data_IF_896560019433
#
_entry.id   IF_896560019433
#
_cell.length_a   1.000
_cell.length_b   1.000
_cell.length_c   1.000
_cell.angle_alpha   90.00
_cell.angle_beta   90.00
_cell.angle_gamma   90.00
#
_symmetry.space_group_name_H-M   'P 1'
#
loop_
_entity.id
_entity.type
_entity.pdbx_description
1 polymer ?
#
# COMPACT_ATOMS: atom_id res chain seq x y z
N UNK A 1 17.72 -41.93 2.98
CA UNK A 1 16.86 -42.03 1.78
C UNK A 1 17.07 -40.79 1.36
N UNK A 2 17.28 -40.52 0.11
CA UNK A 2 17.73 -39.39 -0.68
C UNK A 2 16.86 -39.15 -1.56
N UNK A 3 16.18 -38.17 -1.46
CA UNK A 3 14.77 -37.49 -2.59
C UNK A 3 16.13 -36.82 -3.91
N UNK A 4 16.11 -36.96 -4.82
CA UNK A 4 16.18 -36.32 -5.95
C UNK A 4 15.38 -35.63 -6.20
N UNK A 5 15.46 -34.26 -6.54
CA UNK A 5 14.66 -33.36 -7.31
C UNK A 5 14.75 -33.28 -8.87
N UNK A 6 14.24 -33.79 -9.97
CA UNK A 6 14.16 -33.85 -10.81
C UNK A 6 13.71 -32.43 -11.49
N UNK A 7 14.68 -31.46 -11.95
CA UNK A 7 14.11 -30.13 -12.76
C UNK A 7 13.49 -30.82 -14.44
N UNK A 8 12.26 -30.41 -14.44
CA UNK A 8 12.04 -29.67 -15.43
C UNK A 8 10.85 -28.76 -16.03
N UNK A 9 11.30 -27.89 -16.24
CA UNK A 9 10.04 -26.79 -16.88
C UNK A 9 9.03 -26.76 -18.22
N UNK A 10 8.22 -27.04 -17.62
CA UNK A 10 7.50 -27.30 -19.53
C UNK A 10 7.20 -25.62 -19.75
N UNK A 11 7.89 -25.03 -20.48
CA UNK A 11 7.71 -24.37 -21.42
C UNK A 11 6.59 -24.31 -22.74
N UNK A 12 5.55 -23.60 -22.82
CA UNK A 12 4.54 -23.20 -23.35
C UNK A 12 4.41 -22.30 -24.04
N UNK A 13 4.72 -21.68 -25.29
CA UNK A 13 4.40 -21.03 -26.29
C UNK A 13 3.19 -19.71 -26.24
N UNK A 14 3.76 -18.96 -26.04
CA UNK A 14 2.67 -17.48 -27.15
C UNK A 14 1.97 -18.01 -28.23
N UNK A 15 0.91 -17.67 -28.34
CA UNK A 15 0.00 -17.82 -29.00
C UNK A 15 -0.43 -15.92 -29.60
N UNK A 16 -0.04 -15.69 -30.27
CA UNK A 16 -0.81 -14.17 -31.37
C UNK A 16 -1.92 -14.82 -32.12
N UNK A 17 -2.78 -13.98 -31.77
CA UNK A 17 -4.27 -13.83 -33.14
C UNK A 17 -4.89 -12.90 -32.64
N UNK A 18 -4.90 -11.71 -32.47
CA UNK A 18 -5.90 -10.49 -33.14
C UNK A 18 -6.71 -11.06 -34.75
N UNK A 19 -7.96 -11.54 -35.35
CA UNK A 19 -8.76 -9.71 -35.90
C UNK A 19 -9.52 -10.20 -35.44
N UNK A 20 -10.44 -8.27 -35.23
CA UNK A 20 -11.38 -7.02 -36.04
C UNK A 20 -12.84 -6.78 -35.21
N UNK A 21 -12.31 -5.43 -34.53
CA UNK A 21 -13.94 -5.23 -34.57
C UNK A 21 -14.62 -5.56 -35.66
N UNK A 22 -16.47 -4.47 -35.06
CA UNK A 22 -16.47 -3.78 -35.69
C UNK A 22 -17.14 -2.30 -34.80
N UNK A 23 -17.41 -1.86 -36.01
CA UNK A 23 -17.55 0.05 -36.04
C UNK A 23 -19.36 -0.01 -36.00
N UNK A 24 -19.45 1.12 -36.03
CA UNK A 24 -21.35 1.94 -36.25
C UNK A 24 -21.72 2.23 -34.55
N UNK A 25 -22.42 3.14 -34.02
CA UNK A 25 -22.95 4.45 -35.03
C UNK A 25 -22.85 5.70 -34.10
N UNK A 26 -22.55 6.48 -34.89
CA UNK A 26 -22.65 8.24 -34.42
C UNK A 26 -23.96 8.39 -34.15
N UNK A 27 -24.50 9.10 -33.12
CA UNK A 27 -25.82 9.87 -32.57
C UNK A 27 -25.44 11.58 -32.38
N UNK A 28 -25.79 12.07 -33.42
CA UNK A 28 -25.21 13.60 -32.99
C UNK A 28 -26.62 14.14 -32.38
N UNK A 29 -26.36 14.75 -31.49
CA UNK A 29 -26.94 16.37 -31.08
C UNK A 29 -28.48 16.71 -30.84
N UNK A 30 -29.03 16.77 -29.58
CA UNK A 30 -30.04 18.60 -29.76
C UNK A 30 -30.41 18.91 -28.36
N UNK A 31 -29.59 19.34 -28.23
CA UNK A 31 -30.31 20.94 -27.35
C UNK A 31 -32.05 20.90 -26.75
N UNK A 32 -31.92 20.79 -25.90
CA UNK A 32 -32.90 21.67 -24.98
C UNK A 32 -32.16 22.50 -23.88
N UNK A 33 -31.77 23.57 -23.95
CA UNK A 33 -31.82 24.86 -22.44
C UNK A 33 -33.16 25.10 -21.67
N UNK A 34 -32.85 25.29 -20.59
CA UNK A 34 -33.15 26.68 -19.65
C UNK A 34 -33.11 26.24 -18.22
N UNK A 35 -33.44 26.99 -17.37
CA UNK A 35 -32.06 28.55 -16.91
C UNK A 35 -31.87 28.03 -15.79
N UNK A 36 -30.72 29.12 -15.24
CA UNK A 36 -30.00 29.03 -14.06
C UNK A 36 -30.90 29.10 -12.87
N UNK A 37 -30.52 28.60 -11.39
CA UNK A 37 -30.99 29.13 -10.50
C UNK A 37 -29.61 28.60 -9.28
N UNK A 38 -28.98 29.74 -9.31
CA UNK A 38 -27.91 29.93 -8.23
C UNK A 38 -27.95 29.22 -6.72
N UNK A 39 -27.17 28.40 -6.45
CA UNK A 39 -27.08 28.61 -5.34
C UNK A 39 -25.35 28.32 -4.63
N UNK A 40 -24.96 29.33 -4.41
CA UNK A 40 -23.39 29.43 -4.30
C UNK A 40 -22.38 28.03 -3.01
N UNK A 41 -21.98 27.56 -3.89
CA UNK A 41 -21.02 26.88 -3.09
C UNK A 41 -19.39 27.12 -3.93
N UNK A 42 -18.65 27.76 -2.96
CA UNK A 42 -17.41 27.88 -3.88
C UNK A 42 -16.69 26.40 -3.64
N UNK A 43 -16.46 25.75 -4.54
CA UNK A 43 -15.43 24.17 -4.52
C UNK A 43 -14.73 24.11 -5.95
N UNK A 44 -14.24 25.06 -5.96
CA UNK A 44 -13.12 25.24 -7.25
C UNK A 44 -11.48 24.76 -6.16
N UNK A 45 -11.46 23.70 -6.38
CA UNK A 45 -9.97 23.84 -7.11
C UNK A 45 -9.52 22.57 -7.67
N UNK A 46 -8.92 22.75 -8.74
CA UNK A 46 -7.44 22.19 -9.78
C UNK A 46 -6.69 21.27 -8.98
N UNK A 47 -7.06 19.73 -10.23
CA UNK A 47 -6.21 18.84 -10.50
C UNK A 47 -5.11 18.51 -10.99
N UNK A 48 -4.16 19.77 -9.98
CA UNK A 48 -2.76 19.67 -10.79
C UNK A 48 -2.49 18.41 -10.09
N UNK A 49 -1.84 17.19 -10.77
CA UNK A 49 -1.50 15.93 -10.67
C UNK A 49 -0.24 15.72 -9.84
N UNK A 50 -0.62 15.86 -8.81
CA UNK A 50 0.18 15.60 -7.36
C UNK A 50 1.37 14.67 -8.41
N UNK A 51 2.52 14.90 -8.22
CA UNK A 51 3.83 14.03 -8.80
C UNK A 51 3.69 13.22 -7.46
N UNK A 52 3.57 11.73 -8.67
CA UNK A 52 3.42 10.69 -7.73
C UNK A 52 5.10 10.54 -7.07
N UNK A 53 4.88 10.60 -5.75
CA UNK A 53 6.17 10.18 -4.46
C UNK A 53 5.45 8.70 -3.99
N UNK A 54 7.00 7.95 -4.37
CA UNK A 54 7.08 6.74 -3.40
C UNK A 54 6.88 6.77 -1.86
N UNK A 55 6.15 6.00 -1.38
CA UNK A 55 5.82 5.91 0.09
C UNK A 55 5.78 4.62 0.81
N UNK A 56 6.30 4.59 1.59
CA UNK A 56 6.25 3.35 2.64
C UNK A 56 5.10 3.12 3.68
N UNK A 57 4.57 2.10 3.95
CA UNK A 57 3.43 1.92 5.04
C UNK A 57 3.42 0.82 5.92
N UNK A 58 2.68 1.11 7.15
CA UNK A 58 2.49 0.12 8.03
C UNK A 58 0.92 0.29 8.27
N UNK A 59 0.26 -0.98 8.24
CA UNK A 59 -0.81 -1.13 8.37
C UNK A 59 -1.31 -2.13 9.74
N UNK A 60 -1.74 -2.15 10.44
CA UNK A 60 -2.16 -2.93 11.77
C UNK A 60 -3.46 -3.50 11.49
N UNK A 61 -3.54 -4.79 11.48
CA UNK A 61 -5.35 -5.51 11.77
C UNK A 61 -5.86 -5.03 13.01
N UNK A 62 -7.09 -4.40 13.07
CA UNK A 62 -7.96 -4.45 14.00
C UNK A 62 -8.69 -5.72 14.81
N UNK A 63 -8.42 -7.03 14.06
CA UNK A 63 -8.75 -8.11 14.07
C UNK A 63 -8.05 -9.26 14.52
N UNK A 64 -8.05 -9.96 16.01
CA UNK A 64 -7.47 -11.02 16.62
C UNK A 64 -7.25 -12.02 15.75
N UNK A 65 -5.78 -12.58 15.79
CA UNK A 65 -4.38 -11.93 16.09
C UNK A 65 -4.09 -10.49 15.22
N UNK A 66 -4.08 -10.19 16.23
CA UNK A 66 -3.04 -8.44 15.58
C UNK A 66 -1.76 -8.85 14.69
N UNK A 67 -2.27 -8.33 13.67
CA UNK A 67 -0.82 -8.28 12.44
C UNK A 67 -0.51 -7.17 11.78
N UNK A 68 0.27 -6.91 11.55
CA UNK A 68 1.28 -5.82 10.15
C UNK A 68 1.80 -6.53 9.72
N UNK A 69 1.49 -5.40 8.34
CA UNK A 69 2.05 -5.26 7.17
C UNK A 69 2.50 -4.06 6.56
N UNK A 70 3.83 -4.29 6.49
CA UNK A 70 4.60 -3.08 5.39
C UNK A 70 4.77 -3.25 3.97
N UNK A 71 4.28 -2.07 3.44
CA UNK A 71 4.76 -2.36 2.31
C UNK A 71 4.72 -0.75 1.35
N UNK A 72 4.79 -1.03 0.04
CA UNK A 72 5.39 0.27 -0.92
C UNK A 72 3.78 0.38 -1.49
N UNK A 73 3.98 1.94 -1.91
CA UNK A 73 2.56 2.46 -2.82
C UNK A 73 3.57 4.06 -3.44
N UNK A 74 2.67 4.51 -4.38
CA UNK A 74 2.65 5.61 -4.89
C UNK A 74 1.07 5.99 -4.35
N UNK A 75 0.36 5.56 -4.08
CA UNK A 75 -0.88 5.86 -3.73
C UNK A 75 -1.26 5.29 -2.28
N UNK A 76 -1.31 5.74 -1.08
CA UNK A 76 -1.93 4.77 -0.38
C UNK A 76 -3.56 4.37 -0.13
N UNK A 77 -4.17 5.94 -0.53
CA UNK A 77 -5.95 5.65 -0.20
C UNK A 77 -6.08 4.79 -0.94
N UNK A 78 -5.72 4.27 -2.61
CA UNK A 78 -6.25 3.50 -3.37
C UNK A 78 -5.49 2.32 -2.47
N UNK A 79 -4.67 2.26 -2.06
CA UNK A 79 -3.79 0.77 -1.67
C UNK A 79 -4.49 0.13 -0.37
N UNK A 80 -4.70 0.62 0.59
CA UNK A 80 -5.92 0.78 1.47
C UNK A 80 -7.10 0.09 1.32
N UNK A 81 -7.81 0.86 0.09
CA UNK A 81 -9.08 -0.11 0.00
C UNK A 81 -8.27 -1.30 -0.82
N UNK A 82 -7.48 -1.48 -1.53
CA UNK A 82 -7.51 -2.87 -1.77
C UNK A 82 -7.13 -3.87 -0.73
N UNK A 83 -6.39 -3.39 0.29
CA UNK A 83 -5.99 -4.47 1.32
C UNK A 83 -7.39 -4.89 2.29
N UNK A 84 -8.15 -3.88 2.23
CA UNK A 84 -9.57 -3.73 2.60
C UNK A 84 -10.62 -4.96 2.05
N UNK A 85 -10.35 -4.71 0.28
CA UNK A 85 -10.94 -5.54 -0.20
C UNK A 85 -12.40 -4.41 -0.92
N UNK A 86 -12.19 -3.27 -0.74
CA UNK A 86 -13.46 -2.60 -1.23
C UNK A 86 -13.10 -2.55 -3.11
N UNK A 87 -11.77 -2.45 -3.34
CA UNK A 87 -11.36 -2.41 -4.90
C UNK A 87 -10.40 -3.89 -5.14
N UNK A 88 -10.47 -4.20 -6.16
CA UNK A 88 -9.65 -5.17 -6.55
C UNK A 88 -8.59 -5.32 -6.59
N UNK A 89 -7.34 -5.76 -6.54
CA UNK A 89 -6.11 -5.82 -6.68
C UNK A 89 -5.16 -5.77 -5.23
N UNK A 90 -5.80 -6.28 -4.12
CA UNK A 90 -5.19 -6.89 -3.08
C UNK A 90 -4.13 -7.67 -2.88
N UNK A 91 -3.58 -7.91 -1.62
CA UNK A 91 -2.50 -8.66 -1.29
C UNK A 91 -3.22 -9.72 -1.26
N UNK A 92 -3.08 -11.14 -1.33
CA UNK A 92 -4.12 -12.53 -0.98
C UNK A 92 -3.51 -12.72 0.59
N UNK A 93 -1.94 -11.71 1.41
CA UNK A 93 -1.87 -12.28 2.88
C UNK A 93 -2.69 -11.40 3.18
N UNK A 94 -3.39 -10.25 2.80
CA UNK A 94 -4.07 -9.34 3.81
C UNK A 94 -5.63 -9.60 3.44
N UNK A 95 -5.63 -10.59 3.01
CA UNK A 95 -7.30 -11.05 3.18
C UNK A 95 -7.39 -11.27 4.54
N UNK A 96 -6.96 -12.05 5.13
CA UNK A 96 -7.13 -12.51 6.34
C UNK A 96 -7.11 -11.40 7.86
N UNK A 97 -6.82 -10.24 7.55
CA UNK A 97 -5.85 -9.50 8.54
C UNK A 97 -7.57 -8.16 8.31
N UNK A 98 -8.48 -7.75 7.34
CA UNK A 98 -9.50 -6.99 7.70
C UNK A 98 -10.16 -7.13 8.68
N UNK A 99 -10.21 -5.76 9.13
CA UNK A 99 -10.13 -4.60 8.54
C UNK A 99 -8.76 -4.16 8.69
N UNK A 100 -7.93 -3.23 8.13
CA UNK A 100 -6.73 -2.66 8.32
C UNK A 100 -7.11 -1.77 8.23
N UNK A 101 -5.79 -0.56 9.10
CA UNK A 101 -6.12 0.59 9.38
C UNK A 101 -4.77 1.20 9.13
N UNK A 102 -4.27 2.44 8.82
CA UNK A 102 -2.92 3.28 8.74
C UNK A 102 -2.71 3.39 9.80
N UNK A 103 -1.37 2.69 10.44
CA UNK A 103 -0.98 3.19 11.53
C UNK A 103 0.21 4.21 11.59
N UNK A 104 1.15 3.84 10.14
CA UNK A 104 2.14 4.78 9.88
C UNK A 104 1.98 4.64 8.17
N UNK A 105 2.85 5.99 8.22
CA UNK A 105 3.08 6.52 6.49
C UNK A 105 4.32 7.36 6.32
N UNK A 106 5.30 6.72 5.60
CA UNK A 106 6.63 7.33 5.19
C UNK A 106 6.63 8.11 3.78
N UNK A 107 7.02 9.23 4.03
CA UNK A 107 6.63 9.85 2.34
C UNK A 107 8.06 10.75 2.39
N UNK A 108 8.67 11.00 0.70
CA UNK A 108 9.43 11.46 0.29
C UNK A 108 10.79 11.08 -0.26
N UNK A 109 10.00 9.61 -0.86
CA UNK A 109 11.06 9.06 -1.29
C UNK A 109 10.92 8.97 -3.00
N UNK A 110 12.08 9.51 -3.60
CA UNK A 110 12.22 9.81 -5.04
C UNK A 110 12.37 8.86 -5.99
N UNK A 111 12.35 7.37 -5.84
CA UNK A 111 12.66 6.48 -6.52
C UNK A 111 12.07 4.97 -5.62
N UNK A 112 11.55 4.20 -6.63
CA UNK A 112 11.44 2.77 -5.89
C UNK A 112 12.21 2.06 -5.18
N UNK A 113 13.61 2.40 -6.21
CA UNK A 113 14.65 1.41 -4.98
C UNK A 113 14.81 2.12 -3.94
N UNK A 114 14.92 3.41 -3.58
CA UNK A 114 15.15 3.90 -2.05
C UNK A 114 13.61 3.27 -0.90
N UNK A 115 12.72 3.22 -1.56
CA UNK A 115 11.72 2.49 -0.67
C UNK A 115 11.26 1.56 -0.96
N UNK A 116 12.08 0.50 -1.71
CA UNK A 116 11.92 -0.90 -1.99
C UNK A 116 13.42 -1.14 -1.00
N UNK A 117 14.26 -0.53 -0.47
CA UNK A 117 15.43 -0.71 0.52
C UNK A 117 15.29 -0.37 1.95
N UNK A 118 14.36 0.06 1.89
CA UNK A 118 13.92 0.96 3.36
C UNK A 118 12.92 0.16 3.76
N UNK A 119 11.42 -0.92 3.11
CA UNK A 119 10.98 -1.66 3.64
C UNK A 119 11.54 -3.03 3.43
N UNK A 120 12.77 -3.21 2.92
CA UNK A 120 13.33 -4.53 3.16
C UNK A 120 14.34 -4.26 4.62
N UNK A 121 14.83 -3.36 4.87
CA UNK A 121 16.07 -3.06 5.92
C UNK A 121 14.60 -2.80 7.31
N UNK A 122 13.45 -2.13 7.05
CA UNK A 122 12.50 -2.35 8.50
C UNK A 122 11.68 -3.54 8.31
N UNK A 123 11.73 -4.58 7.54
CA UNK A 123 11.12 -6.11 8.11
C UNK A 123 12.51 -6.97 8.54
N UNK A 124 13.87 -6.51 8.20
CA UNK A 124 15.07 -7.09 8.54
C UNK A 124 15.40 -6.58 10.17
N UNK A 125 15.10 -5.82 10.78
CA UNK A 125 15.43 -5.05 11.75
C UNK A 125 14.46 -5.35 12.94
N UNK A 126 12.56 -5.46 12.11
CA UNK A 126 11.55 -5.87 12.81
C UNK A 126 11.80 -7.51 13.43
N UNK A 127 12.54 -8.48 12.63
CA UNK A 127 12.87 -9.98 12.89
C UNK A 127 14.14 -9.85 13.86
N UNK A 128 15.11 -8.67 13.70
CA UNK A 128 16.13 -9.43 14.25
C UNK A 128 16.04 -8.55 15.76
N UNK A 129 15.51 -7.75 15.92
CA UNK A 129 14.92 -7.09 17.55
C UNK A 129 14.40 -8.04 18.32
N UNK A 130 14.52 -8.12 19.44
CA UNK A 130 14.09 -9.14 20.55
C UNK A 130 12.73 -8.56 20.67
N UNK A 131 11.81 -9.61 20.92
CA UNK A 131 10.80 -9.30 21.24
C UNK A 131 10.92 -9.07 22.68
N UNK A 132 10.13 -7.75 23.48
CA UNK A 132 10.27 -8.06 24.81
C UNK A 132 9.06 -8.50 25.33
N UNK A 133 9.45 -8.98 27.15
CA UNK A 133 8.13 -8.85 27.47
C UNK A 133 6.67 -8.36 26.84
N UNK A 134 5.65 -8.78 26.89
CA UNK A 134 4.44 -7.72 26.97
C UNK A 134 4.03 -7.52 28.81
N UNK A 135 4.25 -6.29 28.93
CA UNK A 135 3.73 -5.89 30.33
C UNK A 135 2.11 -6.06 30.26
N UNK A 136 1.68 -6.66 31.13
CA UNK A 136 0.43 -7.48 31.39
C UNK A 136 -0.91 -6.18 31.21
N UNK A 137 -0.70 -4.89 31.13
CA UNK A 137 -1.36 -3.86 31.03
C UNK A 137 -1.14 -3.15 29.39
N UNK A 138 -0.47 -3.77 28.58
CA UNK A 138 -0.48 -3.46 27.29
C UNK A 138 -1.47 -3.76 26.53
N UNK A 139 -2.42 -2.84 25.81
CA UNK A 139 -2.71 -4.03 24.71
C UNK A 139 -1.93 -4.84 23.28
N UNK A 140 -2.37 -5.54 23.01
CA UNK A 140 -1.36 -6.51 21.86
C UNK A 140 -0.89 -5.40 20.88
N UNK A 141 -2.09 -4.38 20.27
CA UNK A 141 -1.82 -3.84 19.42
C UNK A 141 -0.48 -2.55 19.39
N UNK A 142 -0.56 -2.21 20.96
CA UNK A 142 0.42 -1.32 21.05
C UNK A 142 2.01 -1.93 21.06
N UNK A 143 2.04 -3.37 21.60
CA UNK A 143 2.80 -3.97 21.89
C UNK A 143 3.70 -4.19 20.64
N UNK A 144 2.70 -4.55 19.18
CA UNK A 144 3.18 -4.76 18.06
C UNK A 144 3.67 -3.11 17.72
N UNK A 145 3.13 -2.25 17.69
CA UNK A 145 3.13 -1.01 17.05
C UNK A 145 4.83 -0.75 17.75
N UNK A 146 4.73 -0.69 19.00
CA UNK A 146 5.73 -0.02 19.80
C UNK A 146 6.97 -0.80 19.17
N UNK A 147 7.09 -2.46 19.20
CA UNK A 147 8.32 -2.73 18.31
C UNK A 147 8.39 -2.55 16.58
N UNK A 148 7.08 -2.40 16.26
CA UNK A 148 7.59 -1.54 14.68
C UNK A 148 8.16 -0.15 14.90
N UNK A 149 8.06 0.72 15.21
CA UNK A 149 8.79 2.25 15.91
C UNK A 149 9.98 1.37 16.49
N UNK A 150 10.28 1.05 17.22
CA UNK A 150 11.83 0.75 18.11
C UNK A 150 12.66 0.14 16.44
N UNK A 151 12.04 -0.83 15.68
CA UNK A 151 13.08 -1.46 14.17
C UNK A 151 12.72 -0.31 13.24
N UNK A 152 11.81 0.82 13.32
CA UNK A 152 12.14 2.11 12.09
C UNK A 152 13.09 2.70 13.00
N UNK A 153 13.08 3.35 14.33
CA UNK A 153 14.21 4.47 14.65
C UNK A 153 15.30 3.50 14.74
N UNK A 154 15.90 2.15 14.41
CA UNK A 154 17.09 1.48 13.81
C UNK A 154 17.32 1.63 12.54
N UNK A 155 16.38 1.99 11.25
CA UNK A 155 16.04 1.93 9.98
C UNK A 155 16.53 3.33 9.74
N UNK A 156 16.05 4.39 10.53
CA UNK A 156 16.14 5.97 10.70
C UNK A 156 17.26 6.47 11.22
N UNK A 157 18.33 5.59 12.05
CA UNK A 157 19.15 5.44 12.21
C UNK A 157 20.49 4.93 11.56
N UNK A 158 20.21 4.10 10.86
CA UNK A 158 21.08 3.55 9.26
C UNK A 158 20.98 4.07 8.24
N UNK A 159 20.59 4.70 7.85
CA UNK A 159 19.68 5.63 6.44
C UNK A 159 20.02 7.14 6.78
N UNK A 160 20.50 7.65 6.13
CA UNK A 160 20.84 9.25 6.08
C UNK A 160 19.43 9.71 5.09
N UNK A 161 18.01 9.34 5.53
CA UNK A 161 16.97 9.86 5.41
C UNK A 161 16.56 10.82 6.09
N UNK A 162 17.27 12.40 6.18
CA UNK A 162 16.72 13.06 6.67
C UNK A 162 15.37 13.70 6.20
N UNK A 163 15.41 13.63 4.74
CA UNK A 163 14.47 14.36 4.18
C UNK A 163 12.85 13.59 3.99
N UNK A 164 13.18 11.95 4.77
CA UNK A 164 11.25 11.47 4.84
C UNK A 164 10.79 11.98 6.04
N UNK A 165 9.43 12.11 5.62
CA UNK A 165 8.43 12.47 6.29
C UNK A 165 7.68 11.30 7.26
N UNK A 166 7.58 11.08 8.10
CA UNK A 166 7.35 9.95 9.05
C UNK A 166 6.01 10.33 9.53
N UNK A 167 4.65 9.96 9.23
CA UNK A 167 3.19 10.50 9.88
C UNK A 167 2.50 9.25 10.73
N UNK A 168 2.34 9.18 11.55
CA UNK A 168 2.07 8.35 12.68
C UNK A 168 0.60 8.61 12.85
N UNK A 169 -0.23 7.81 12.90
CA UNK A 169 -1.27 8.13 12.98
C UNK A 169 -2.44 6.85 14.13
N UNK A 170 -1.86 6.56 15.04
CA UNK A 170 -2.49 5.65 15.76
C UNK A 170 -2.10 5.89 17.53
#
# INVERSE_FOLDING_TARGET
MTRLLSRTFPSVKLRDSNPKAPEFKNLKNSQTQVPISSSSSPQENSKIPKSKSWSVYLILSTTEPIKTYVGITTDFSRRLKQHNGEIRGGAKASSAGRPWLCACIITGFTCLSQASSFESKWKIFSRKLPRRKKDEEMSQSDAVLQHRRRALDKVEESLECSHLETDWKI
#
